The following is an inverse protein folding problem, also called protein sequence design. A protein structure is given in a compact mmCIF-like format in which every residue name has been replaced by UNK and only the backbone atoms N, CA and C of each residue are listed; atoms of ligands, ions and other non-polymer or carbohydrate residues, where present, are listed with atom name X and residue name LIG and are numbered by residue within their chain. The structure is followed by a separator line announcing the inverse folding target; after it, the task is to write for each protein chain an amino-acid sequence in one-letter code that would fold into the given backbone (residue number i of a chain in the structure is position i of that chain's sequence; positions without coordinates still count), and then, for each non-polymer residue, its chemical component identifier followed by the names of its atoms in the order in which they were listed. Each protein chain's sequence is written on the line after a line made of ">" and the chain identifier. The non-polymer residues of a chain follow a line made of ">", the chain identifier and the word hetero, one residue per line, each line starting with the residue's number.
data_IF_151931491191
#
_entry.id   IF_151931491191
#
_cell.length_a   1.000
_cell.length_b   1.000
_cell.length_c   1.000
_cell.angle_alpha   90.00
_cell.angle_beta   90.00
_cell.angle_gamma   90.00
#
_symmetry.space_group_name_H-M   'P 1'
#
loop_
_entity.id
_entity.type
_entity.pdbx_description
1 polymer ?
#
# COMPACT_ATOMS: atom_id res chain seq x y z
N UNK A 1 2.14 8.13 -15.89
CA UNK A 1 3.31 7.27 -14.90
C UNK A 1 4.38 7.48 -14.33
N UNK A 2 4.63 8.93 -15.41
CA UNK A 2 5.96 9.57 -15.01
C UNK A 2 5.42 10.67 -13.96
N UNK A 3 4.52 10.95 -13.60
CA UNK A 3 3.86 12.20 -13.46
C UNK A 3 3.99 12.04 -11.99
N UNK A 4 4.78 12.30 -11.01
CA UNK A 4 5.23 12.13 -9.53
C UNK A 4 3.96 12.70 -8.57
N UNK A 5 3.38 13.82 -9.12
CA UNK A 5 2.48 14.33 -8.11
C UNK A 5 0.71 13.46 -8.41
N UNK A 6 0.57 12.90 -9.93
CA UNK A 6 -0.36 11.73 -10.09
C UNK A 6 -0.11 10.52 -9.28
N UNK A 7 0.94 10.29 -9.32
CA UNK A 7 1.07 9.22 -8.51
C UNK A 7 1.11 9.05 -6.73
N UNK A 8 1.68 10.23 -6.31
CA UNK A 8 1.55 10.37 -5.37
C UNK A 8 0.09 10.45 -4.65
N UNK A 9 -0.65 11.48 -4.81
CA UNK A 9 -2.43 11.74 -5.28
C UNK A 9 -2.91 10.32 -4.82
N UNK A 10 -2.57 9.23 -6.04
CA UNK A 10 -3.45 8.36 -6.27
C UNK A 10 -2.48 7.28 -5.26
N UNK A 11 -1.75 7.20 -4.75
CA UNK A 11 -1.19 6.16 -3.53
C UNK A 11 -1.72 6.74 -2.67
N UNK A 12 -1.89 8.22 -2.09
CA UNK A 12 -2.71 9.07 -1.08
C UNK A 12 -4.25 8.12 -0.87
N UNK A 13 -5.04 8.52 -2.18
CA UNK A 13 -6.72 8.18 -2.18
C UNK A 13 -6.57 6.95 -2.05
N UNK A 14 -6.01 5.69 -2.84
CA UNK A 14 -5.74 4.49 -1.93
C UNK A 14 -5.72 4.14 -0.83
N UNK A 15 -4.87 4.81 -0.29
CA UNK A 15 -4.68 4.76 1.57
C UNK A 15 -6.09 5.02 2.43
N UNK A 16 -6.75 6.23 2.07
CA UNK A 16 -7.60 6.67 2.33
C UNK A 16 -8.82 5.60 1.91
N UNK A 17 -9.33 5.05 0.41
CA UNK A 17 -10.07 3.97 0.18
C UNK A 17 -10.10 2.95 1.21
N UNK A 18 -8.87 2.24 1.60
CA UNK A 18 -8.80 1.16 2.18
C UNK A 18 -8.89 1.45 3.37
N UNK A 19 -9.57 2.43 4.29
CA UNK A 19 -9.27 3.03 5.81
C UNK A 19 -8.09 3.42 6.42
N UNK A 20 -7.25 3.45 6.16
CA UNK A 20 -5.45 3.56 6.64
C UNK A 20 -5.45 4.75 6.78
N UNK A 21 -4.79 4.53 8.08
CA UNK A 21 -4.48 6.05 8.64
C UNK A 21 -2.81 6.16 8.63
N UNK A 22 -3.21 7.34 7.48
CA UNK A 22 -1.74 7.80 6.86
C UNK A 22 -0.57 8.10 7.75
N UNK A 23 0.63 8.34 8.06
CA UNK A 23 1.82 8.71 9.21
C UNK A 23 2.46 9.67 8.39
N UNK A 24 2.91 9.46 6.78
CA UNK A 24 4.02 9.88 6.11
C UNK A 24 3.93 9.44 4.74
N UNK A 25 4.81 9.89 3.80
CA UNK A 25 4.73 9.44 2.47
C UNK A 25 6.29 9.77 2.21
N UNK A 26 6.68 9.61 0.64
CA UNK A 26 7.67 9.92 0.10
C UNK A 26 7.60 9.41 -1.42
N UNK A 27 8.07 10.21 -2.26
CA UNK A 27 7.85 10.06 -3.87
C UNK A 27 8.73 10.27 -4.48
N UNK A 28 9.78 9.97 -5.11
CA UNK A 28 10.84 9.75 -6.32
C UNK A 28 10.36 9.99 -7.35
N UNK A 29 10.97 10.83 -8.10
CA UNK A 29 10.84 10.62 -10.08
C UNK A 29 12.39 10.49 -10.07
N UNK A 30 12.66 9.42 -11.00
CA UNK A 30 13.57 9.05 -11.61
C UNK A 30 13.86 9.47 -13.13
N UNK A 31 14.63 10.16 -13.71
CA UNK A 31 15.27 10.61 -15.29
C UNK A 31 15.56 8.80 -16.01
N UNK A 32 15.30 8.82 -16.89
CA UNK A 32 14.48 9.74 -17.36
C UNK A 32 13.06 9.68 -17.47
N UNK A 33 12.49 8.67 -16.54
CA UNK A 33 10.83 8.37 -16.49
C UNK A 33 10.72 7.17 -15.14
N UNK A 34 9.67 7.35 -14.74
CA UNK A 34 9.40 6.21 -13.50
C UNK A 34 9.18 6.79 -12.53
N UNK A 35 8.49 6.70 -11.16
CA UNK A 35 8.34 6.96 -9.89
C UNK A 35 8.15 6.05 -9.09
N UNK A 36 9.20 6.26 -8.04
CA UNK A 36 9.17 4.99 -6.69
C UNK A 36 8.41 5.90 -5.71
N UNK A 37 7.30 5.56 -5.43
CA UNK A 37 7.22 5.79 -3.65
C UNK A 37 6.02 5.17 -2.62
N UNK A 38 6.57 5.57 -1.42
CA UNK A 38 5.69 5.18 -0.40
C UNK A 38 5.14 5.60 0.74
N UNK A 39 3.63 5.11 0.67
CA UNK A 39 2.97 5.93 1.68
C UNK A 39 2.87 4.89 3.15
N UNK A 40 3.40 5.02 3.96
CA UNK A 40 3.71 4.95 5.73
C UNK A 40 2.16 5.06 6.47
N UNK A 41 1.66 3.84 6.43
CA UNK A 41 0.29 3.38 7.34
C UNK A 41 0.51 3.09 8.76
N UNK A 42 -0.47 3.47 9.64
CA UNK A 42 -0.35 2.33 10.86
C UNK A 42 0.03 1.15 10.52
N UNK A 43 1.31 0.87 11.29
CA UNK A 43 1.90 -0.43 11.53
C UNK A 43 2.59 -1.31 10.14
N UNK A 44 2.34 -0.24 9.08
CA UNK A 44 2.03 -0.96 7.50
C UNK A 44 2.46 -0.10 5.99
N UNK A 45 2.52 -0.29 5.47
CA UNK A 45 2.63 0.54 4.38
C UNK A 45 2.40 0.24 2.59
N UNK A 46 1.82 1.00 1.95
CA UNK A 46 1.31 0.81 0.37
C UNK A 46 2.39 1.67 -0.07
N UNK A 47 3.02 0.96 -1.32
CA UNK A 47 4.55 1.09 -1.80
C UNK A 47 4.60 1.29 -3.29
N UNK A 48 4.94 1.59 -4.64
CA UNK A 48 4.90 1.93 -6.06
C UNK A 48 6.22 1.83 -6.39
N UNK A 49 6.24 1.13 -7.73
CA UNK A 49 7.40 1.17 -8.28
C UNK A 49 6.74 1.36 -9.72
N UNK A 50 6.89 2.28 -10.70
CA UNK A 50 6.37 2.35 -11.62
C UNK A 50 7.52 2.34 -13.20
N UNK A 51 7.15 2.10 -14.38
CA UNK A 51 8.05 1.48 -15.48
C UNK A 51 7.30 2.05 -16.95
N UNK A 52 6.93 3.41 -16.81
CA UNK A 52 6.29 3.64 -18.06
C UNK A 52 6.67 3.12 -19.27
N UNK A 53 7.74 3.53 -20.24
CA UNK A 53 8.62 2.30 -21.46
C UNK A 53 7.79 0.99 -21.30
N UNK A 54 7.12 0.03 -20.32
CA UNK A 54 6.22 -0.25 -20.21
C UNK A 54 4.89 -1.04 -19.90
N UNK A 55 4.35 0.52 -19.57
CA UNK A 55 2.76 0.75 -19.16
C UNK A 55 3.10 -0.11 -17.84
N UNK A 56 4.17 -0.46 -16.71
CA UNK A 56 4.15 -1.31 -15.75
C UNK A 56 3.80 -0.45 -14.97
N UNK A 57 3.50 -1.46 -13.27
CA UNK A 57 3.36 -0.77 -12.30
C UNK A 57 3.25 -1.95 -10.91
N UNK A 58 4.30 -2.43 -10.22
CA UNK A 58 4.00 -2.62 -8.78
C UNK A 58 4.07 -2.01 -7.92
N UNK A 59 2.75 -2.66 -7.25
CA UNK A 59 2.01 -1.86 -6.28
C UNK A 59 1.83 -3.12 -5.25
N UNK A 60 2.60 -2.56 -3.71
CA UNK A 60 2.25 -3.51 -2.67
C UNK A 60 1.18 -3.06 -1.31
N UNK A 61 0.21 -3.76 -1.39
CA UNK A 61 -0.65 -2.79 -0.51
C UNK A 61 -0.94 -4.00 1.02
N UNK A 62 -0.12 -3.31 1.51
CA UNK A 62 0.07 -4.16 3.12
C UNK A 62 -0.68 -3.57 3.80
N UNK A 63 -1.70 -3.80 4.79
CA UNK A 63 -2.43 -3.24 5.97
C UNK A 63 -2.55 -4.64 6.56
N UNK A 64 -2.83 -3.41 8.44
CA UNK A 64 -2.89 -4.79 9.22
C UNK A 64 -4.48 -4.18 10.05
N UNK A 65 -4.75 -4.99 10.00
CA UNK A 65 -6.63 -4.47 11.29
C UNK A 65 -7.84 -5.16 10.44
N UNK A 66 -8.74 -5.24 10.96
CA UNK A 66 -9.77 -6.32 10.19
C UNK A 66 -10.69 -5.37 9.76
N UNK A 67 -10.64 -4.02 10.11
CA UNK A 67 -11.45 -2.98 9.24
C UNK A 67 -10.83 -2.62 8.14
N UNK A 68 -9.96 -2.63 7.47
CA UNK A 68 -8.77 -2.19 6.16
C UNK A 68 -9.07 -3.12 4.99
N UNK A 69 -9.13 -2.55 4.12
CA UNK A 69 -10.05 -3.57 2.92
C UNK A 69 -9.23 -3.34 1.82
N UNK A 70 -7.70 -4.11 1.70
CA UNK A 70 -6.65 -3.90 0.43
C UNK A 70 -7.41 -3.50 -1.05
N UNK A 71 -8.68 -4.38 -0.71
CA UNK A 71 -9.17 -4.27 -2.47
C UNK A 71 -9.57 -3.63 -2.55
N UNK A 72 -10.02 -2.36 -2.12
CA UNK A 72 -10.88 -1.17 -2.69
C UNK A 72 -9.74 -0.02 -2.43
N UNK A 73 -8.18 -0.21 -2.21
CA UNK A 73 -7.14 0.28 -2.41
C UNK A 73 -6.51 -0.25 -4.00
N UNK A 74 -6.45 -1.59 -4.09
CA UNK A 74 -6.15 -2.32 -5.60
C UNK A 74 -7.33 -1.46 -6.75
N UNK A 75 -8.46 -1.97 -6.15
CA UNK A 75 -9.80 -1.60 -7.17
C UNK A 75 -9.55 -0.42 -7.92
N UNK A 76 -9.23 1.41 -6.64
CA UNK A 76 -8.99 1.93 -7.43
C UNK A 76 -7.58 2.55 -8.10
N UNK A 77 -6.43 1.68 -7.62
CA UNK A 77 -5.11 1.86 -8.09
C UNK A 77 -5.15 1.37 -9.67
N UNK A 78 -6.23 0.43 -9.83
CA UNK A 78 -6.78 -0.03 -11.09
C UNK A 78 -6.92 1.14 -12.05
N UNK A 79 -8.23 1.54 -11.32
CA UNK A 79 -8.59 2.47 -12.42
C UNK A 79 -8.20 3.74 -12.50
N UNK A 80 -7.29 4.03 -11.39
CA UNK A 80 -6.83 5.40 -11.35
C UNK A 80 -5.84 5.09 -12.63
N UNK A 81 -4.60 3.98 -12.77
CA UNK A 81 -3.64 4.43 -14.02
C UNK A 81 -4.21 3.20 -15.06
N UNK A 82 -5.83 3.47 -15.34
CA UNK A 82 -6.46 2.68 -16.43
C UNK A 82 -5.69 1.47 -16.70
N UNK A 83 -5.40 0.62 -15.47
CA UNK A 83 -4.73 -0.82 -15.79
C UNK A 83 -5.52 -1.87 -16.50
N UNK A 84 -4.97 -2.07 -17.83
CA UNK A 84 -6.39 -3.06 -18.77
C UNK A 84 -5.96 -4.66 -18.08
N UNK A 85 -4.69 -4.59 -17.36
CA UNK A 85 -4.70 -6.38 -16.75
C UNK A 85 -3.76 -5.70 -15.32
N UNK A 86 -4.25 -6.75 -14.44
CA UNK A 86 -4.31 -6.54 -12.74
C UNK A 86 -3.41 -8.55 -12.77
N UNK A 87 -2.72 -8.50 -12.09
CA UNK A 87 -1.89 -9.90 -11.17
C UNK A 87 -1.50 -9.50 -9.88
N UNK A 88 -2.44 -10.08 -9.07
CA UNK A 88 -2.43 -10.18 -7.27
C UNK A 88 -2.33 -11.24 -7.02
N UNK A 89 -1.54 -10.92 -5.77
CA UNK A 89 -1.16 -12.31 -5.08
C UNK A 89 -1.34 -11.77 -3.72
N UNK A 90 -2.00 -12.35 -2.74
CA UNK A 90 -2.35 -12.09 -1.23
C UNK A 90 -1.55 -12.97 -0.27
N UNK A 91 -0.64 -12.48 0.83
CA UNK A 91 0.23 -12.99 1.78
C UNK A 91 -0.25 -12.74 2.76
N UNK A 92 -0.92 -13.36 3.49
CA UNK A 92 -1.12 -13.21 5.23
C UNK A 92 0.19 -13.22 6.03
N UNK A 93 0.65 -12.23 6.99
CA UNK A 93 1.65 -11.98 7.34
C UNK A 93 1.12 -11.79 8.92
N UNK A 94 2.37 -12.27 9.77
CA UNK A 94 1.92 -12.07 11.45
C UNK A 94 1.10 -13.25 11.79
N UNK A 95 1.36 -14.63 11.24
CA UNK A 95 0.39 -15.55 11.65
C UNK A 95 1.26 -16.12 12.78
N UNK A 96 0.38 -15.53 14.08
CA UNK A 96 0.46 -16.04 15.58
C UNK A 96 0.43 -17.56 15.62
N UNK A 97 -0.21 -18.08 15.51
CA UNK A 97 0.22 -19.30 15.68
C UNK A 97 1.49 -20.41 15.60
N UNK A 98 2.15 -19.67 14.22
CA UNK A 98 3.61 -19.99 13.71
C UNK A 98 4.47 -19.52 14.68
N UNK A 99 3.96 -18.23 15.23
CA UNK A 99 5.42 -18.00 16.49
C UNK A 99 5.45 -18.38 17.59
N UNK A 100 4.41 -19.27 17.92
CA UNK A 100 4.24 -19.67 19.73
C UNK A 100 3.47 -18.70 20.21
N UNK A 101 3.12 -17.84 20.05
CA UNK A 101 2.60 -17.25 21.23
C UNK A 101 1.14 -17.31 21.91
N UNK A 102 0.98 -17.67 23.07
CA UNK A 102 -0.57 -18.19 23.02
C UNK A 102 -1.23 -16.96 23.35
N UNK A 103 -2.42 -17.52 22.39
CA UNK A 103 -3.57 -16.83 22.68
C UNK A 103 -4.09 -15.18 23.62
N UNK A 104 -4.05 -15.81 24.53
CA UNK A 104 -4.08 -14.84 25.62
C UNK A 104 -2.70 -13.70 26.21
N UNK A 105 -1.92 -14.38 25.47
CA UNK A 105 -0.72 -13.36 25.62
C UNK A 105 -0.53 -12.65 24.16
N UNK A 106 -1.61 -12.17 23.55
CA UNK A 106 -1.63 -11.55 22.27
C UNK A 106 -1.45 -10.04 22.81
N UNK A 107 -0.84 -9.38 22.82
CA UNK A 107 -0.62 -7.78 22.84
C UNK A 107 -1.98 -7.28 21.60
N UNK A 108 -2.92 -6.77 21.96
CA UNK A 108 -3.31 -5.73 20.90
C UNK A 108 -2.60 -4.15 20.85
N UNK A 109 -2.78 -3.79 20.03
CA UNK A 109 -2.06 -3.16 19.00
C UNK A 109 -1.57 -1.69 19.85
N UNK A 110 -0.31 -0.83 20.37
CA UNK A 110 -0.64 0.69 20.45
C UNK A 110 -1.18 1.37 19.67
N UNK A 111 -1.65 2.30 20.36
CA UNK A 111 -2.29 3.19 19.87
C UNK A 111 -1.37 4.20 19.24
N UNK A 112 -1.54 5.12 18.40
CA UNK A 112 -0.68 5.73 17.63
C UNK A 112 -0.94 7.12 18.25
N UNK A 113 0.43 7.52 18.98
CA UNK A 113 0.51 8.34 19.72
C UNK A 113 0.55 9.88 19.30
N UNK A 114 -1.04 10.34 19.95
CA UNK A 114 -1.43 12.07 19.34
C UNK A 114 -0.49 12.96 18.95
#
# INVERSE_FOLDING_TARGET
>A
MSDVDFVTDAMLEAARRANCTIVTQTFHHFSPYGVSGAVIVAESHLAIHTWPEYGYAAVDVFTCGDIIQPEDALNYLKEAFGAGQVSTMEMKRGQVDMMGIPAHELRVKPVLCA
#
